data_IF_717857644558
#
_entry.id   IF_717857644558
#
_cell.length_a   1.000
_cell.length_b   1.000
_cell.length_c   1.000
_cell.angle_alpha   90.00
_cell.angle_beta   90.00
_cell.angle_gamma   90.00
#
_symmetry.space_group_name_H-M   'P 1'
#
loop_
_entity.id
_entity.type
_entity.pdbx_description
1 polymer ?
#
# COMPACT_ATOMS: atom_id res chain seq x y z
N UNK A 1 6.60 19.36 10.63
CA UNK A 1 5.88 18.65 10.85
C UNK A 1 6.04 17.21 12.12
N UNK A 2 5.01 17.43 12.64
CA UNK A 2 5.53 16.25 14.02
C UNK A 2 5.41 14.66 13.63
N UNK A 3 5.72 13.86 13.23
CA UNK A 3 5.60 12.69 12.99
C UNK A 3 5.94 11.91 14.76
N UNK A 4 4.31 11.13 15.33
CA UNK A 4 4.77 10.78 16.60
C UNK A 4 5.29 9.45 16.61
N UNK A 5 6.53 9.60 17.42
CA UNK A 5 7.16 8.54 17.47
C UNK A 5 7.04 7.53 18.76
N UNK A 6 6.15 7.93 19.98
CA UNK A 6 6.12 7.25 20.88
C UNK A 6 5.54 5.69 21.03
N UNK A 7 5.28 5.06 19.75
CA UNK A 7 4.85 3.90 19.53
C UNK A 7 6.27 2.95 18.89
N UNK A 8 7.50 4.10 19.16
CA UNK A 8 9.12 3.19 18.20
C UNK A 8 9.00 2.37 19.55
N UNK A 9 9.40 1.18 19.97
CA UNK A 9 9.88 0.71 20.86
C UNK A 9 12.04 0.68 20.44
N UNK A 10 12.46 0.45 21.44
CA UNK A 10 14.13 0.13 21.60
C UNK A 10 13.91 -1.03 22.22
N UNK A 11 14.56 -2.38 21.52
CA UNK A 11 14.42 -3.70 21.68
C UNK A 11 15.76 -4.12 22.72
N UNK A 12 15.78 -4.35 23.48
CA UNK A 12 17.49 -4.71 23.84
C UNK A 12 17.86 -5.94 23.06
N UNK A 13 19.27 -5.50 22.86
CA UNK A 13 20.04 -6.81 21.82
C UNK A 13 19.44 -7.20 20.64
N UNK A 14 18.70 -6.07 19.93
CA UNK A 14 18.28 -6.33 18.48
C UNK A 14 19.60 -5.31 18.05
N UNK A 15 19.92 -5.19 17.24
CA UNK A 15 20.15 -4.14 15.97
C UNK A 15 18.99 -3.78 15.03
N UNK A 16 19.48 -2.09 14.43
CA UNK A 16 18.36 -2.20 13.25
C UNK A 16 18.45 -2.39 12.38
N UNK A 17 17.99 -2.87 11.65
CA UNK A 17 17.66 -4.06 10.55
C UNK A 17 17.96 -3.13 9.80
N UNK A 18 19.77 -3.36 8.46
CA UNK A 18 19.84 -2.25 7.51
C UNK A 18 20.25 -3.78 6.14
N UNK A 19 19.50 -2.71 5.21
CA UNK A 19 19.17 -3.46 4.02
C UNK A 19 19.84 -2.17 2.35
N UNK A 20 20.75 -3.16 1.77
CA UNK A 20 20.98 -2.63 0.33
C UNK A 20 20.28 -2.91 -0.50
N UNK A 21 19.60 -1.96 -1.03
CA UNK A 21 18.82 -1.81 -2.32
C UNK A 21 19.71 -1.90 -3.75
N UNK A 22 19.62 -2.62 -4.44
CA UNK A 22 19.82 -2.12 -5.80
C UNK A 22 18.49 -2.40 -7.04
N UNK A 23 19.01 -1.41 -7.73
CA UNK A 23 18.07 -1.63 -8.88
C UNK A 23 18.60 -2.03 -10.23
N UNK A 24 18.15 -2.67 -11.13
CA UNK A 24 18.12 -3.19 -12.79
C UNK A 24 16.44 -2.67 -13.05
N UNK A 25 16.77 -1.20 -13.52
CA UNK A 25 15.17 -0.73 -14.05
C UNK A 25 14.37 -0.98 -13.10
N UNK A 26 13.36 -1.41 -13.28
CA UNK A 26 11.96 -1.59 -12.46
C UNK A 26 12.14 -3.15 -11.42
N UNK A 27 13.45 -3.66 -11.75
CA UNK A 27 13.74 -5.11 -11.05
C UNK A 27 14.50 -4.32 -9.31
N UNK A 28 14.22 -4.84 -8.08
CA UNK A 28 14.98 -4.75 -6.80
C UNK A 28 15.45 -5.70 -6.46
N UNK A 29 16.61 -5.85 -6.27
CA UNK A 29 17.56 -6.40 -5.39
C UNK A 29 17.90 -6.47 -3.88
N UNK A 30 17.21 -7.24 -2.94
CA UNK A 30 17.52 -6.71 -1.88
C UNK A 30 18.88 -7.64 -1.12
N UNK A 31 19.80 -7.23 -0.55
CA UNK A 31 20.57 -7.61 0.41
C UNK A 31 20.90 -7.06 1.63
N UNK A 32 20.29 -8.05 2.97
CA UNK A 32 20.57 -7.92 4.29
C UNK A 32 21.64 -7.45 4.80
N UNK A 33 21.84 -6.65 5.67
CA UNK A 33 22.93 -6.54 6.00
C UNK A 33 23.46 -6.77 7.25
N UNK A 34 23.11 -5.74 8.34
CA UNK A 34 23.60 -5.86 9.51
C UNK A 34 21.83 -6.05 10.16
N UNK A 35 21.65 -6.38 11.45
CA UNK A 35 20.48 -6.54 12.26
C UNK A 35 19.52 -7.33 11.38
N UNK A 36 19.80 -8.40 10.94
CA UNK A 36 18.74 -9.61 10.20
C UNK A 36 19.04 -10.73 11.04
N UNK A 37 20.15 -11.36 11.84
CA UNK A 37 20.38 -12.53 12.59
C UNK A 37 18.92 -12.32 13.39
N UNK A 38 18.39 -11.48 14.01
CA UNK A 38 16.95 -12.24 14.65
C UNK A 38 15.97 -11.80 14.33
N UNK A 39 15.79 -11.32 12.93
CA UNK A 39 14.88 -10.58 12.20
C UNK A 39 13.60 -11.61 12.80
N UNK A 40 13.32 -12.89 12.43
CA UNK A 40 11.92 -13.67 12.83
C UNK A 40 11.40 -13.49 14.10
N UNK A 41 12.54 -13.13 15.25
CA UNK A 41 12.32 -12.85 16.42
C UNK A 41 11.23 -11.82 16.62
N UNK A 42 12.39 -10.32 15.94
CA UNK A 42 11.91 -9.33 15.94
C UNK A 42 10.18 -9.17 15.50
N UNK A 43 9.84 -10.18 14.22
CA UNK A 43 9.01 -9.79 13.67
C UNK A 43 7.47 -10.39 14.12
N UNK A 44 8.01 -11.60 15.39
CA UNK A 44 7.35 -12.26 16.49
C UNK A 44 7.13 -10.77 17.79
N UNK A 45 7.12 -10.57 17.56
CA UNK A 45 7.27 -9.31 19.20
C UNK A 45 6.11 -8.28 18.80
N UNK A 46 5.06 -8.47 19.60
CA UNK A 46 4.53 -7.51 20.23
C UNK A 46 4.62 -6.25 20.65
N UNK A 47 4.42 -5.19 19.75
CA UNK A 47 5.47 -3.70 20.11
C UNK A 47 3.92 -3.07 21.11
N UNK A 48 4.27 -2.93 22.78
CA UNK A 48 3.96 -1.55 23.17
C UNK A 48 2.87 -0.34 22.85
N UNK A 49 1.43 -0.16 22.25
CA UNK A 49 1.42 0.89 21.56
C UNK A 49 0.51 2.27 23.06
N UNK A 50 1.08 2.94 22.54
CA UNK A 50 0.66 4.41 23.44
C UNK A 50 -1.27 4.90 23.14
N UNK A 51 -1.19 4.64 24.61
CA UNK A 51 -3.20 4.78 24.60
C UNK A 51 -3.84 5.05 24.20
N UNK A 52 -3.15 6.76 23.45
CA UNK A 52 -3.75 7.48 22.41
C UNK A 52 -3.83 7.14 21.09
N UNK A 53 -3.15 5.93 20.87
CA UNK A 53 -3.53 5.72 19.17
C UNK A 53 -4.60 4.77 19.11
N UNK A 54 -5.60 4.17 19.90
CA UNK A 54 -7.01 3.69 20.14
C UNK A 54 -7.75 4.23 19.57
N UNK A 55 -7.12 5.76 19.32
CA UNK A 55 -7.82 6.95 18.55
C UNK A 55 -7.77 7.06 16.93
N UNK A 56 -7.07 6.61 16.29
CA UNK A 56 -6.66 6.51 14.67
C UNK A 56 -7.83 6.17 14.28
N UNK A 57 -7.75 6.96 13.05
CA UNK A 57 -8.88 6.65 12.05
C UNK A 57 -8.22 6.03 10.86
N UNK A 58 -6.85 5.66 10.75
CA UNK A 58 -6.35 4.35 9.81
C UNK A 58 -5.28 3.56 10.56
N UNK A 59 -5.71 2.01 10.07
CA UNK A 59 -4.07 1.61 10.85
C UNK A 59 -4.16 1.51 9.19
N UNK A 60 -2.50 1.40 9.14
CA UNK A 60 -2.04 0.63 7.57
C UNK A 60 -1.10 -0.23 8.26
N UNK A 61 -0.90 -1.15 7.77
CA UNK A 61 0.12 -2.37 8.06
C UNK A 61 0.81 -2.92 7.01
N UNK A 62 1.86 -2.65 6.75
CA UNK A 62 2.63 -3.39 5.50
C UNK A 62 2.74 -4.81 6.02
N UNK A 63 2.85 -5.67 5.25
CA UNK A 63 3.14 -7.44 5.70
C UNK A 63 3.63 -8.15 5.04
N UNK A 64 4.97 -9.01 5.35
CA UNK A 64 5.87 -9.59 4.53
C UNK A 64 5.27 -11.00 4.73
N UNK A 65 5.65 -11.56 4.03
CA UNK A 65 5.25 -13.45 3.81
C UNK A 65 3.63 -13.06 4.67
N UNK A 66 3.33 -14.81 5.89
CA UNK A 66 2.24 -14.97 5.85
C UNK A 66 1.76 -13.93 6.77
N UNK A 67 2.69 -13.00 7.34
CA UNK A 67 2.40 -12.01 8.85
C UNK A 67 2.95 -12.39 9.54
N UNK A 68 3.07 -11.43 10.47
CA UNK A 68 3.58 -11.91 12.16
C UNK A 68 3.00 -11.01 13.04
N UNK A 69 3.93 -10.59 14.42
CA UNK A 69 3.37 -9.38 14.68
C UNK A 69 2.46 -8.23 14.49
N UNK A 70 2.81 -7.76 13.75
CA UNK A 70 2.26 -6.44 12.89
C UNK A 70 0.98 -6.74 12.36
N UNK A 71 0.58 -7.81 11.42
CA UNK A 71 -0.51 -8.86 11.62
C UNK A 71 -1.53 -8.70 12.60
N UNK A 72 -1.31 -9.41 13.34
CA UNK A 72 -1.70 -9.28 14.38
C UNK A 72 -2.39 -8.39 15.41
N UNK A 73 -1.13 -7.14 15.26
CA UNK A 73 -1.62 -6.24 16.05
C UNK A 73 -2.59 -5.25 14.99
N UNK A 74 -2.49 -5.12 14.00
CA UNK A 74 -3.04 -4.42 12.86
C UNK A 74 -4.57 -5.20 13.19
N UNK A 75 -4.58 -6.45 13.46
CA UNK A 75 -6.54 -6.97 13.02
C UNK A 75 -6.83 -6.54 14.58
N UNK A 76 -5.99 -6.52 15.86
CA UNK A 76 -6.34 -6.02 17.01
C UNK A 76 -7.08 -5.10 17.04
N UNK A 77 -6.00 -4.19 16.41
CA UNK A 77 -6.98 -2.63 16.10
C UNK A 77 -8.05 -2.15 15.55
N UNK A 78 -8.35 -2.92 14.78
CA UNK A 78 -9.11 -2.88 13.76
C UNK A 78 -10.40 -3.42 14.97
N UNK A 79 -10.39 -5.14 15.28
CA UNK A 79 -11.30 -5.48 16.03
C UNK A 79 -12.00 -4.32 17.35
N UNK A 80 -11.30 -3.83 17.89
CA UNK A 80 -11.05 -2.51 18.65
C UNK A 80 -12.47 -1.57 18.06
N UNK A 81 -11.28 -0.98 16.83
CA UNK A 81 -12.37 -0.24 16.47
C UNK A 81 -12.79 -0.20 14.78
N UNK A 82 -14.21 -0.50 14.65
CA UNK A 82 -14.25 -1.23 13.42
C UNK A 82 -15.10 -0.19 12.87
N UNK A 83 -14.40 1.36 13.30
CA UNK A 83 -14.89 2.50 12.17
C UNK A 83 -13.46 2.79 11.86
N UNK A 84 -12.25 2.70 11.83
CA UNK A 84 -10.95 2.81 11.77
C UNK A 84 -11.11 2.53 10.15
N UNK A 85 -10.04 2.81 9.03
CA UNK A 85 -9.87 1.89 7.62
C UNK A 85 -8.56 1.14 8.28
N UNK A 86 -8.69 -0.02 7.56
CA UNK A 86 -7.47 -1.02 7.88
C UNK A 86 -7.03 -1.18 6.58
N UNK A 87 -6.26 -0.32 5.82
CA UNK A 87 -5.29 -0.50 5.11
C UNK A 87 -4.22 -1.54 4.88
N UNK A 88 -4.11 -2.40 3.69
CA UNK A 88 -2.75 -3.24 4.18
C UNK A 88 -1.69 -3.45 2.93
N UNK A 89 -0.70 -3.50 2.77
CA UNK A 89 0.33 -3.79 1.72
C UNK A 89 0.88 -4.86 1.71
N UNK A 90 0.01 -5.93 1.13
CA UNK A 90 0.79 -7.03 1.45
C UNK A 90 2.16 -7.14 0.32
N UNK A 91 3.54 -7.71 1.03
CA UNK A 91 4.76 -7.41 -0.02
C UNK A 91 5.07 -9.15 -0.13
N UNK A 92 4.73 -9.69 -1.53
CA UNK A 92 5.11 -10.57 -1.92
C UNK A 92 6.23 -11.58 -2.56
N UNK A 93 7.03 -10.32 -2.34
CA UNK A 93 8.28 -11.11 -2.98
C UNK A 93 9.26 -12.13 -2.85
N UNK A 94 9.97 -12.69 -3.97
CA UNK A 94 10.64 -13.89 -4.03
C UNK A 94 9.79 -15.30 -2.80
N UNK A 95 8.77 -15.52 -2.84
CA UNK A 95 7.90 -16.37 -2.07
C UNK A 95 7.62 -17.53 -2.30
N UNK A 96 8.80 -18.77 -1.98
CA UNK A 96 8.57 -20.23 -3.05
C UNK A 96 6.83 -20.84 -2.99
N UNK A 97 5.68 -20.31 -2.27
CA UNK A 97 5.01 -20.46 -2.28
C UNK A 97 3.43 -19.01 -2.14
N UNK A 98 3.59 -18.55 -2.85
CA UNK A 98 2.36 -16.87 -2.76
C UNK A 98 1.04 -17.40 -2.17
N UNK A 99 0.63 -18.67 -2.62
CA UNK A 99 -0.53 -19.41 -2.39
C UNK A 99 -0.73 -19.60 -0.70
N UNK A 100 0.32 -20.56 -0.59
CA UNK A 100 -0.03 -20.58 0.67
C UNK A 100 0.29 -19.40 1.79
N UNK A 101 1.23 -18.23 1.29
CA UNK A 101 1.22 -17.21 2.05
C UNK A 101 -0.18 -16.37 1.91
N UNK A 102 -0.88 -16.67 0.85
CA UNK A 102 -1.85 -15.58 0.74
C UNK A 102 -3.08 -16.50 1.70
N UNK A 103 -3.32 -17.43 1.62
CA UNK A 103 -3.98 -18.19 2.28
C UNK A 103 -3.64 -18.07 3.92
N UNK A 104 -2.01 -17.81 4.50
CA UNK A 104 -2.03 -17.12 5.76
C UNK A 104 -2.52 -16.15 6.39
N UNK A 105 -2.43 -14.90 5.40
CA UNK A 105 -3.05 -13.46 4.99
C UNK A 105 -4.48 -13.55 5.28
N UNK A 106 -5.70 -14.37 4.81
CA UNK A 106 -6.69 -14.56 4.57
C UNK A 106 -7.76 -13.75 5.76
N UNK A 107 -7.32 -14.03 7.22
CA UNK A 107 -7.58 -13.04 7.87
C UNK A 107 -8.28 -11.43 8.07
N UNK A 108 -6.50 -11.24 7.81
CA UNK A 108 -6.04 -9.78 7.68
C UNK A 108 -6.73 -9.02 6.22
N UNK A 109 -6.58 -10.13 5.55
CA UNK A 109 -6.86 -9.09 3.90
C UNK A 109 -8.74 -9.13 3.68
N UNK A 110 -9.21 -10.56 4.34
CA UNK A 110 -11.17 -10.51 4.43
C UNK A 110 -11.46 -9.17 5.40
N UNK A 111 -10.64 -8.73 6.54
CA UNK A 111 -10.99 -7.28 7.18
C UNK A 111 -10.47 -6.51 6.61
N UNK A 112 -9.45 -6.41 5.67
CA UNK A 112 -9.09 -5.02 5.54
C UNK A 112 -10.20 -3.95 4.58
N UNK A 113 -9.91 -2.90 4.74
CA UNK A 113 -10.54 -1.82 4.12
C UNK A 113 -10.54 -1.36 2.63
N UNK A 114 -8.79 -1.41 2.72
CA UNK A 114 -8.04 -1.29 1.54
C UNK A 114 -7.08 -2.31 1.30
N UNK A 115 -6.73 -3.14 0.16
CA UNK A 115 -5.47 -3.86 -0.05
C UNK A 115 -5.06 -3.35 -1.59
N UNK A 116 -3.44 -3.12 -0.96
CA UNK A 116 -2.56 -2.09 -2.19
C UNK A 116 -1.33 -3.24 -2.38
N UNK A 117 -1.48 -4.36 -2.79
CA UNK A 117 -0.40 -5.08 -3.86
C UNK A 117 0.37 -4.19 -4.98
N UNK A 118 1.84 -4.58 -5.27
CA UNK A 118 2.42 -3.67 -6.69
C UNK A 118 2.05 -5.09 -7.61
N UNK A 119 2.62 -4.74 -8.65
CA UNK A 119 1.87 -5.54 -10.24
C UNK A 119 2.47 -7.17 -9.73
N UNK A 120 3.60 -7.44 -9.80
CA UNK A 120 3.96 -8.52 -9.49
C UNK A 120 3.57 -9.55 -8.53
N UNK A 121 3.07 -9.08 -7.53
CA UNK A 121 2.16 -9.81 -6.72
C UNK A 121 0.79 -9.77 -6.79
N UNK A 122 0.26 -8.89 -7.28
CA UNK A 122 -1.32 -9.16 -7.83
C UNK A 122 -1.19 -10.52 -8.90
N UNK A 123 -0.55 -10.09 -10.01
CA UNK A 123 -0.68 -11.20 -11.00
C UNK A 123 -0.02 -12.27 -9.86
N UNK A 124 0.95 -12.61 -9.58
CA UNK A 124 0.78 -14.03 -8.99
C UNK A 124 -0.04 -14.55 -7.90
N UNK A 125 -1.03 -13.68 -7.08
CA UNK A 125 -2.05 -13.74 -6.59
C UNK A 125 -3.09 -14.43 -7.30
N UNK A 126 -3.31 -13.33 -8.32
CA UNK A 126 -4.48 -13.76 -9.68
C UNK A 126 -4.03 -15.25 -10.27
N UNK A 127 -3.01 -15.76 -9.91
CA UNK A 127 -2.53 -16.80 -10.73
C UNK A 127 -2.22 -16.51 -12.48
N UNK A 128 -2.28 -15.30 -12.72
CA UNK A 128 -1.77 -14.82 -13.85
C UNK A 128 -0.38 -14.57 -14.54
N UNK A 129 0.08 -14.10 -15.51
CA UNK A 129 1.44 -14.10 -16.25
C UNK A 129 1.64 -12.24 -16.56
N UNK A 130 2.52 -11.71 -15.41
CA UNK A 130 2.68 -10.41 -15.53
C UNK A 130 3.38 -9.33 -16.30
N UNK A 131 3.43 -10.47 -17.92
CA UNK A 131 3.78 -10.11 -18.52
C UNK A 131 2.76 -9.74 -19.89
N UNK A 132 1.76 -10.43 -19.42
CA UNK A 132 0.59 -10.15 -20.69
C UNK A 132 -0.85 -10.43 -19.76
N UNK A 133 -0.60 -10.13 -18.92
CA UNK A 133 -2.35 -10.40 -18.25
C UNK A 133 -2.62 -9.15 -18.42
N UNK A 134 -4.10 -9.27 -18.40
CA UNK A 134 -5.88 -8.14 -18.38
C UNK A 134 -5.63 -7.90 -16.97
N UNK A 135 -5.36 -6.30 -17.12
CA UNK A 135 -5.53 -5.73 -15.51
C UNK A 135 -6.84 -5.80 -14.98
N UNK A 136 -8.39 -5.78 -15.81
CA UNK A 136 -9.24 -6.53 -15.03
C UNK A 136 -9.28 -7.60 -14.13
N UNK A 137 -8.91 -8.82 -15.51
CA UNK A 137 -8.82 -10.14 -14.64
C UNK A 137 -7.91 -9.97 -13.52
N UNK A 138 -6.45 -9.35 -13.85
CA UNK A 138 -5.83 -9.68 -12.26
C UNK A 138 -6.59 -8.62 -11.16
N UNK A 139 -7.27 -8.02 -11.38
CA UNK A 139 -8.15 -7.12 -9.97
C UNK A 139 -9.06 -8.06 -9.51
N UNK A 140 -9.65 -8.63 -10.61
CA UNK A 140 -10.38 -9.60 -9.85
C UNK A 140 -10.38 -10.80 -9.47
N UNK A 141 -9.40 -11.27 -10.11
CA UNK A 141 -8.86 -12.50 -9.85
C UNK A 141 -8.14 -12.25 -8.24
N UNK A 142 -7.65 -11.41 -8.07
CA UNK A 142 -7.19 -11.01 -6.64
C UNK A 142 -8.79 -10.66 -5.63
N UNK A 143 -9.20 -10.21 -5.81
CA UNK A 143 -10.23 -10.20 -5.01
C UNK A 143 -10.62 -11.38 -4.81
N UNK A 144 -10.94 -12.63 -5.81
CA UNK A 144 -11.75 -13.19 -5.17
C UNK A 144 -10.84 -14.37 -4.03
N UNK A 145 -9.51 -14.55 -4.49
CA UNK A 145 -8.35 -15.04 -3.63
C UNK A 145 -8.08 -14.81 -2.46
N UNK A 146 -7.77 -13.20 -2.08
CA UNK A 146 -8.17 -12.86 -1.05
C UNK A 146 -9.13 -12.67 -0.38
N UNK A 147 -10.40 -12.82 -1.12
CA UNK A 147 -11.74 -13.17 -0.30
C UNK A 147 -12.38 -11.32 0.28
N UNK A 148 -11.33 -10.08 -0.05
CA UNK A 148 -11.90 -9.21 0.09
C UNK A 148 -13.83 -8.60 0.16
N UNK A 149 -13.89 -8.64 0.93
CA UNK A 149 -15.43 -8.04 1.54
C UNK A 149 -15.65 -7.34 0.47
N UNK A 150 -17.30 -6.90 0.25
CA UNK A 150 -18.08 -5.97 0.19
C UNK A 150 -17.46 -4.43 0.23
N UNK A 151 -17.43 -3.57 -1.03
CA UNK A 151 -16.79 -2.19 -0.73
C UNK A 151 -15.52 -2.15 -0.53
N UNK A 152 -14.49 -2.82 -0.03
CA UNK A 152 -13.00 -3.14 -0.34
C UNK A 152 -12.47 -2.07 -1.54
N UNK A 153 -11.47 -1.17 -1.00
CA UNK A 153 -11.12 -0.84 -2.06
C UNK A 153 -9.33 -1.84 -2.51
N UNK A 154 -9.74 -2.16 -4.02
CA UNK A 154 -7.83 -2.90 -4.38
C UNK A 154 -7.62 -1.67 -5.53
N UNK A 155 -6.39 -1.25 -4.42
CA UNK A 155 -4.95 -0.57 -5.26
C UNK A 155 -4.37 -1.15 -6.02
N UNK A 156 -4.11 -1.91 -7.02
CA UNK A 156 -2.39 -2.37 -7.52
C UNK A 156 -1.78 -1.44 -8.12
N UNK A 157 -0.61 -1.30 -7.61
CA UNK A 157 0.61 -0.36 -8.22
C UNK A 157 1.22 -1.30 -9.43
N UNK A 158 1.48 -0.36 -9.80
CA UNK A 158 2.03 -0.91 -11.44
C UNK A 158 2.96 0.08 -12.26
N UNK A 159 3.87 0.41 -11.48
CA UNK A 159 5.93 1.46 -11.05
C UNK A 159 4.85 2.38 -12.43
N UNK A 160 5.79 2.78 -13.55
CA UNK A 160 5.59 3.13 -14.71
C UNK A 160 4.09 3.71 -15.09
N UNK A 161 3.48 2.73 -15.16
CA UNK A 161 2.10 2.08 -15.81
C UNK A 161 0.81 2.98 -15.06
N UNK A 162 1.09 3.70 -13.51
CA UNK A 162 0.49 4.12 -12.76
C UNK A 162 -0.57 3.07 -11.61
N UNK A 163 -1.69 3.12 -11.66
CA UNK A 163 -2.42 1.86 -10.60
C UNK A 163 -3.76 1.33 -11.24
N UNK A 164 -4.06 0.62 -10.88
CA UNK A 164 -5.76 -0.10 -10.95
C UNK A 164 -6.65 0.06 -9.52
N UNK A 165 -7.50 0.39 -9.50
CA UNK A 165 -8.59 0.40 -8.73
C UNK A 165 -9.60 -0.79 -9.05
N UNK A 166 -10.03 -1.44 -7.80
CA UNK A 166 -11.37 -2.23 -8.19
C UNK A 166 -12.63 -1.90 -7.09
N UNK A 167 -13.15 -1.74 -6.49
CA UNK A 167 -13.98 -0.88 -5.33
C UNK A 167 -15.78 -1.07 -5.76
N UNK A 168 -16.54 -0.85 -4.96
CA UNK A 168 -17.59 -0.90 -4.91
C UNK A 168 -18.72 -1.96 -4.24
N UNK A 169 -19.80 -2.33 -3.38
CA UNK A 169 -20.34 -2.89 -2.64
C UNK A 169 -21.35 -3.32 -3.81
N UNK A 170 -22.38 -3.28 -4.75
CA UNK A 170 -23.20 -3.70 -5.49
C UNK A 170 -22.74 -3.65 -6.69
N UNK A 171 -21.75 -2.99 -7.56
CA UNK A 171 -21.71 -3.34 -8.70
C UNK A 171 -20.27 -2.59 -8.97
N UNK A 172 -19.40 -3.28 -8.97
CA UNK A 172 -18.38 -3.20 -8.70
C UNK A 172 -17.94 -2.11 -9.83
N UNK A 173 -16.99 -1.04 -9.41
CA UNK A 173 -16.14 -0.30 -10.90
C UNK A 173 -14.94 -0.47 -10.73
N UNK A 174 -13.85 -0.37 -11.70
CA UNK A 174 -12.44 -0.23 -11.67
C UNK A 174 -12.40 0.57 -13.25
N UNK A 175 -10.85 1.28 -12.74
CA UNK A 175 -10.09 2.17 -13.02
C UNK A 175 -9.15 2.46 -13.50
N UNK A 176 -8.47 3.17 -14.17
CA UNK A 176 -6.88 3.47 -14.72
C UNK A 176 -6.50 4.68 -13.91
N UNK A 177 -5.60 4.77 -12.76
CA UNK A 177 -5.00 6.13 -13.01
C UNK A 177 -3.55 5.93 -13.30
N UNK A 178 -3.48 7.03 -14.38
CA UNK A 178 -2.05 6.95 -14.77
C UNK A 178 -0.79 7.49 -13.91
N UNK A 179 0.42 6.81 -14.24
CA UNK A 179 1.52 7.79 -13.65
C UNK A 179 1.65 9.08 -13.97
N UNK A 180 2.24 9.96 -12.84
CA UNK A 180 2.45 11.19 -13.57
C UNK A 180 3.74 11.47 -14.74
N UNK A 181 3.37 12.00 -15.74
CA UNK A 181 4.74 12.30 -16.44
C UNK A 181 5.74 13.15 -15.84
N UNK A 182 7.02 12.20 -15.19
CA UNK A 182 8.03 12.98 -14.83
C UNK A 182 8.73 13.60 -16.11
N UNK A 183 9.48 15.05 -15.17
CA UNK A 183 9.90 15.73 -15.98
C UNK A 183 11.40 15.02 -16.15
N UNK A 184 11.88 14.14 -15.07
CA UNK A 184 13.28 13.68 -14.97
C UNK A 184 13.35 12.47 -14.97
N UNK A 185 14.35 11.51 -15.27
CA UNK A 185 14.10 10.07 -14.76
C UNK A 185 14.24 9.75 -13.76
N UNK A 186 13.46 8.65 -13.18
CA UNK A 186 13.92 8.34 -12.01
C UNK A 186 14.55 8.27 -11.72
N UNK A 187 15.09 9.13 -9.95
CA UNK A 187 15.96 9.19 -9.32
C UNK A 187 16.27 7.82 -8.25
N UNK A 188 15.47 7.56 -7.41
CA UNK A 188 15.53 6.65 -6.42
C UNK A 188 13.90 5.68 -6.46
N UNK A 189 13.53 4.80 -7.08
CA UNK A 189 12.33 3.72 -6.38
C UNK A 189 11.89 4.00 -5.35
N UNK A 190 13.14 3.88 -4.30
CA UNK A 190 12.44 3.34 -2.91
C UNK A 190 11.40 3.90 -2.52
N UNK A 191 10.66 3.32 -1.83
CA UNK A 191 9.63 3.80 -0.78
C UNK A 191 8.50 4.37 -1.69
N UNK A 192 8.59 4.80 -2.90
CA UNK A 192 7.61 5.56 -3.43
C UNK A 192 6.15 4.56 -3.83
N UNK A 193 6.10 2.64 -3.52
CA UNK A 193 5.05 2.29 -3.48
C UNK A 193 4.85 2.35 -1.87
N UNK A 194 5.46 2.92 -0.70
CA UNK A 194 4.97 2.77 0.46
C UNK A 194 4.21 4.20 0.89
N UNK A 195 4.61 5.29 0.14
CA UNK A 195 4.23 6.70 -0.18
C UNK A 195 2.79 6.50 -0.54
N UNK A 196 2.84 5.89 -1.73
CA UNK A 196 1.10 5.30 -2.14
C UNK A 196 0.51 5.22 -1.61
N UNK A 197 0.76 3.78 -0.88
CA UNK A 197 -0.24 3.32 0.27
C UNK A 197 -0.60 4.18 1.38
N UNK A 198 0.82 4.79 1.89
CA UNK A 198 0.36 5.71 3.55
C UNK A 198 -1.03 7.38 2.77
N UNK A 199 -0.44 7.51 1.26
CA UNK A 199 -1.23 8.64 1.19
C UNK A 199 -2.95 8.26 0.54
N UNK A 200 -2.44 7.35 0.24
CA UNK A 200 -4.05 6.66 -0.21
C UNK A 200 -4.83 6.32 1.22
N UNK A 201 -4.26 5.96 2.00
CA UNK A 201 -4.84 5.35 2.88
C UNK A 201 -5.11 6.64 4.05
N UNK A 202 -4.45 7.66 4.46
CA UNK A 202 -4.66 9.04 4.93
C UNK A 202 -5.59 9.99 4.15
N UNK A 203 -5.75 9.70 2.96
CA UNK A 203 -6.79 10.63 1.95
C UNK A 203 -7.73 9.88 2.37
N UNK A 204 -8.29 8.62 2.07
CA UNK A 204 -9.57 8.06 2.22
C UNK A 204 -10.30 8.43 3.59
N UNK A 205 -9.07 7.99 4.94
CA UNK A 205 -9.30 8.36 6.32
C UNK A 205 -10.09 9.72 6.82
N UNK A 206 -9.42 10.86 5.91
CA UNK A 206 -9.72 12.44 6.01
C UNK A 206 -11.00 12.24 4.88
N UNK A 207 -11.77 11.68 4.23
CA UNK A 207 -13.05 11.61 4.15
C UNK A 207 -14.27 11.50 5.07
N UNK A 208 -13.46 10.48 5.98
CA UNK A 208 -14.46 10.11 6.98
C UNK A 208 -15.41 8.93 6.48
N UNK A 209 -16.09 8.67 7.39
CA UNK A 209 -17.32 7.70 7.27
C UNK A 209 -18.02 7.53 5.63
N UNK A 210 -18.02 6.36 5.08
CA UNK A 210 -18.34 6.65 3.36
C UNK A 210 -17.19 7.07 2.67
N UNK A 211 -16.47 7.13 2.53
CA UNK A 211 -15.06 7.53 1.37
C UNK A 211 -15.52 6.77 0.62
N UNK A 212 -15.25 5.35 1.22
CA UNK A 212 -15.15 4.23 0.01
C UNK A 212 -16.10 4.08 -1.24
N UNK A 213 -17.00 4.65 -0.23
CA UNK A 213 -18.36 4.40 -1.10
C UNK A 213 -18.76 5.44 -2.54
N UNK A 214 -17.95 6.75 -1.97
CA UNK A 214 -17.40 7.80 -3.09
C UNK A 214 -16.74 7.56 -3.70
N UNK A 215 -17.07 7.89 -5.40
CA UNK A 215 -16.32 7.33 -6.23
C UNK A 215 -15.29 8.76 -6.60
N UNK A 216 -15.93 9.45 -6.27
CA UNK A 216 -14.81 11.16 -6.32
C UNK A 216 -14.09 11.05 -5.44
N UNK A 217 -14.46 10.88 -4.41
CA UNK A 217 -13.36 10.52 -3.16
C UNK A 217 -12.59 9.22 -3.17
N UNK A 218 -12.58 8.19 -3.55
CA UNK A 218 -11.76 7.09 -4.13
C UNK A 218 -10.45 7.53 -5.04
N UNK A 219 -11.31 8.16 -6.39
CA UNK A 219 -10.56 8.56 -7.43
C UNK A 219 -9.23 9.53 -6.87
N UNK A 220 -9.57 10.54 -6.35
CA UNK A 220 -9.13 11.73 -5.88
C UNK A 220 -7.72 10.92 -4.57
N UNK A 221 -8.39 10.47 -4.02
CA UNK A 221 -7.36 9.79 -3.07
C UNK A 221 -6.20 8.82 -3.56
N UNK A 222 -7.07 8.10 -4.92
CA UNK A 222 -5.83 7.76 -5.62
C UNK A 222 -4.71 8.30 -6.49
N UNK A 223 -5.34 9.73 -7.15
CA UNK A 223 -5.11 10.41 -7.65
C UNK A 223 -3.26 11.31 -6.90
N UNK A 224 -3.77 11.37 -5.91
CA UNK A 224 -3.17 11.99 -4.49
C UNK A 224 -2.23 10.80 -4.11
N UNK A 225 -2.70 9.48 -4.11
CA UNK A 225 -1.51 8.76 -3.40
C UNK A 225 -0.22 8.61 -4.75
N UNK A 226 -0.62 8.58 -6.05
CA UNK A 226 0.40 8.08 -7.58
C UNK A 226 1.15 9.74 -7.47
N UNK A 227 0.39 10.98 -7.00
CA UNK A 227 1.03 11.88 -6.96
C UNK A 227 2.06 12.00 -5.82
N UNK A 228 2.29 11.32 -4.81
CA UNK A 228 2.85 11.06 -3.75
C UNK A 228 3.64 10.24 -4.06
N UNK A 229 3.85 9.04 -4.69
CA UNK A 229 5.18 8.17 -5.34
C UNK A 229 5.65 8.39 -6.12
N UNK A 230 4.64 9.42 -7.10
CA UNK A 230 5.81 10.15 -8.25
C UNK A 230 6.84 11.37 -7.68
N UNK A 231 6.51 11.98 -6.89
CA UNK A 231 6.97 12.88 -6.06
C UNK A 231 8.48 12.28 -5.18
N UNK A 232 8.05 10.98 -4.63
CA UNK A 232 9.13 10.32 -4.12
C UNK A 232 9.84 9.82 -5.19
N UNK A 233 10.07 9.61 -6.16
CA UNK A 233 10.30 8.63 -6.78
C UNK A 233 11.84 10.27 -7.90
N UNK A 234 11.40 10.61 -7.24
CA UNK A 234 12.81 12.14 -8.10
C UNK A 234 13.16 12.49 -7.19
N UNK A 235 14.08 12.39 -5.95
CA UNK A 235 14.97 11.85 -5.17
C UNK A 235 15.69 10.76 -4.09
N UNK A 236 16.63 10.94 -3.93
CA UNK A 236 17.41 9.72 -3.16
C UNK A 236 16.75 9.82 -1.81
N UNK A 237 16.01 8.76 -1.13
CA UNK A 237 15.20 8.51 -0.57
C UNK A 237 14.11 9.62 -0.04
N UNK A 238 13.71 10.35 0.82
CA UNK A 238 12.65 11.12 1.31
C UNK A 238 12.54 12.29 0.51
N UNK A 239 11.41 13.00 0.14
CA UNK A 239 11.64 14.37 -0.43
C UNK A 239 11.36 15.38 1.18
N UNK A 240 11.70 16.18 1.24
CA UNK A 240 11.88 17.05 2.54
C UNK A 240 10.30 18.27 2.70
N UNK A 241 9.59 17.38 3.65
CA UNK A 241 8.24 17.97 3.67
C UNK A 241 8.00 19.48 3.92
N UNK A 242 7.27 19.96 3.11
CA UNK A 242 7.14 21.17 3.11
C UNK A 242 6.01 22.16 1.93
N UNK A 243 5.94 23.20 2.27
CA UNK A 243 4.73 23.95 1.64
C UNK A 243 5.39 23.69 -0.26
N UNK A 244 6.45 23.58 -0.56
CA UNK A 244 7.06 23.46 -1.59
C UNK A 244 6.45 21.89 -2.21
N UNK A 245 6.94 20.87 -1.36
CA UNK A 245 6.70 19.46 -1.75
C UNK A 245 4.83 19.62 -1.78
N UNK A 246 3.94 20.40 -1.03
CA UNK A 246 2.69 20.13 -1.00
C UNK A 246 2.00 20.76 -2.59
N UNK A 247 3.12 22.18 -3.23
CA UNK A 247 2.24 22.53 -3.63
C UNK A 247 2.39 21.91 -5.09
N UNK A 248 4.11 21.18 -5.01
CA UNK A 248 3.99 19.93 -6.11
C UNK A 248 2.96 18.57 -6.11
N UNK A 249 2.90 18.50 -4.83
CA UNK A 249 1.43 17.02 -4.85
C UNK A 249 0.23 17.62 -5.58
N UNK A 250 -0.17 19.07 -4.84
CA UNK A 250 -1.24 19.44 -5.89
C UNK A 250 -1.44 19.72 -7.53
N UNK A 251 -0.56 20.33 -7.72
CA UNK A 251 -0.10 19.81 -9.30
C UNK A 251 0.06 18.34 -10.01
N UNK A 252 0.87 17.78 -9.45
CA UNK A 252 0.48 16.04 -9.68
C UNK A 252 -0.62 15.54 -9.41
N UNK A 253 -0.95 15.97 -8.59
CA UNK A 253 -2.89 15.40 -8.18
C UNK A 253 -4.03 15.58 -9.09
N UNK A 254 -3.60 17.24 -9.33
CA UNK A 254 -4.89 17.89 -10.12
C UNK A 254 -4.61 17.33 -11.56
N UNK A 255 -3.00 17.00 -12.12
CA UNK A 255 -3.08 16.05 -13.61
C UNK A 255 -3.62 14.68 -13.89
N UNK A 256 -3.10 13.90 -13.15
CA UNK A 256 -3.54 12.32 -12.65
C UNK A 256 -4.80 12.37 -12.39
N UNK A 257 -5.38 12.86 -11.81
CA UNK A 257 -7.05 13.31 -12.00
C UNK A 257 -7.77 13.67 -12.82
N UNK A 258 -7.22 14.36 -13.62
CA UNK A 258 -7.32 14.97 -14.75
C UNK A 258 -7.98 13.98 -15.99
N UNK A 259 -6.28 12.96 -15.61
CA UNK A 259 -6.78 12.28 -16.87
C UNK A 259 -6.72 10.39 -16.31
N UNK A 260 -7.77 10.39 -15.23
CA UNK A 260 -8.17 9.12 -14.33
C UNK A 260 -9.39 8.77 -15.13
N UNK A 261 -9.19 7.33 -15.75
CA UNK A 261 -10.71 6.84 -16.70
C UNK A 261 -11.09 5.59 -15.72
N UNK A 262 -12.30 5.59 -15.84
CA UNK A 262 -13.38 4.65 -14.88
C UNK A 262 -13.22 3.83 -16.16
N UNK A 263 -13.01 2.31 -16.57
CA UNK A 263 -12.60 1.65 -17.38
C UNK A 263 -14.54 0.70 -17.79
N UNK A 264 -14.87 0.90 -16.73
CA UNK A 264 -16.40 -0.02 -16.77
C UNK A 264 -17.23 0.56 -15.36
N UNK A 265 -18.16 1.29 -16.21
CA UNK A 265 -19.83 2.00 -15.84
C UNK A 265 -20.57 0.39 -15.57
N UNK A 266 -21.45 -0.11 -14.34
CA UNK A 266 -22.68 -1.12 -14.71
C UNK A 266 -23.64 -1.13 -15.15
#
# INVERSE_FOLDING_TARGET
MAIDAQGVARLPGFATPCLKITYDGETMKWEPTAGWDRWVELQQTDLPLPPHYAHAQVVHVLTEADGMAETRMACTLKAERLDAILSVEPVLFDLPNVMATVTGLLPLLSAADVVSPDWPAACAIAGADAASADPEAVLRGCRSRMQLKGGALLAVRCGSRGSYLLWGTRAERWAHVPAFPLPDPVQDPTGAGNAYCGALAACLARGGPGALADTARVLKAAAQASATGAAVVQVDGLPELGAALNAQLSRYCDDIASRTRILSVP
#
